data_IF_490127391966
#
_entry.id   IF_490127391966
#
_cell.length_a   1.000
_cell.length_b   1.000
_cell.length_c   1.000
_cell.angle_alpha   90.00
_cell.angle_beta   90.00
_cell.angle_gamma   90.00
#
_symmetry.space_group_name_H-M   'P 1'
#
loop_
_entity.id
_entity.type
_entity.pdbx_description
1 polymer ?
#
# COMPACT_ATOMS: atom_id res chain seq x y z
N UNK A 1 59.70 17.65 20.84
CA UNK A 1 57.89 17.73 20.88
C UNK A 1 57.27 17.23 19.61
N UNK A 2 56.59 16.27 19.28
CA UNK A 2 55.99 15.67 18.32
C UNK A 2 54.58 16.14 19.25
N UNK A 3 53.80 16.55 18.98
CA UNK A 3 52.17 16.42 19.34
C UNK A 3 51.57 15.46 18.43
N UNK A 4 50.72 14.99 18.80
CA UNK A 4 49.63 13.75 18.05
C UNK A 4 48.61 14.32 17.48
N UNK A 5 48.27 14.62 16.15
CA UNK A 5 46.59 14.95 15.64
C UNK A 5 45.93 13.72 15.95
N UNK A 6 44.87 14.43 16.68
CA UNK A 6 43.61 13.56 17.30
C UNK A 6 42.94 13.57 15.77
N UNK A 7 42.57 12.93 15.57
CA UNK A 7 41.62 12.88 14.21
C UNK A 7 40.19 12.37 14.75
N UNK A 8 39.52 13.26 14.63
CA UNK A 8 37.95 13.74 15.07
C UNK A 8 37.21 12.74 14.07
N UNK A 9 37.01 11.34 13.66
CA UNK A 9 36.01 10.21 12.61
C UNK A 9 34.88 11.14 13.03
N UNK A 10 34.17 12.10 12.97
CA UNK A 10 32.86 12.76 12.40
C UNK A 10 31.98 11.62 11.76
N UNK A 11 31.53 10.60 12.79
CA UNK A 11 30.20 9.67 11.75
C UNK A 11 29.05 10.20 11.39
N UNK A 12 29.53 10.66 10.27
CA UNK A 12 28.02 11.04 9.54
C UNK A 12 27.06 9.53 9.96
N UNK A 13 26.19 9.68 10.55
CA UNK A 13 24.75 9.63 10.80
C UNK A 13 24.16 9.94 9.77
N UNK A 14 24.58 8.85 8.44
CA UNK A 14 23.12 9.20 7.08
C UNK A 14 22.01 9.44 7.53
N UNK A 15 20.87 10.51 7.09
CA UNK A 15 19.38 10.74 7.73
C UNK A 15 19.06 9.70 6.35
N UNK A 16 18.68 8.08 6.71
CA UNK A 16 17.69 7.62 5.89
C UNK A 16 16.69 8.81 5.72
N UNK A 17 16.73 9.05 4.37
CA UNK A 17 15.55 9.87 3.93
C UNK A 17 14.09 8.98 4.15
N UNK A 18 13.55 9.88 5.69
CA UNK A 18 12.60 9.05 5.88
C UNK A 18 11.55 8.13 4.97
N UNK A 19 11.67 7.50 4.78
CA UNK A 19 10.98 6.23 3.72
C UNK A 19 9.05 6.49 4.19
N UNK A 20 8.54 7.47 3.49
CA UNK A 20 7.29 7.87 3.65
C UNK A 20 6.76 6.45 4.59
N UNK A 21 6.38 6.39 5.51
CA UNK A 21 6.08 4.95 6.15
C UNK A 21 4.21 4.96 6.15
N UNK A 22 3.72 4.58 5.55
CA UNK A 22 2.18 4.75 4.83
C UNK A 22 1.40 3.33 6.00
N UNK A 23 0.45 4.19 6.65
CA UNK A 23 -0.44 2.86 7.55
C UNK A 23 -1.57 3.22 7.17
N UNK A 24 -2.20 1.92 6.96
CA UNK A 24 -3.52 2.14 6.34
C UNK A 24 -4.86 2.20 7.85
N UNK A 25 -4.54 1.94 8.94
CA UNK A 25 -5.06 2.33 10.30
C UNK A 25 -5.42 3.76 10.20
N UNK A 26 -4.05 4.18 10.37
CA UNK A 26 -4.05 5.67 10.63
C UNK A 26 -4.74 6.43 9.79
N UNK A 27 -4.58 5.89 8.47
CA UNK A 27 -5.72 6.18 6.89
C UNK A 27 -6.69 6.31 7.29
N UNK A 28 -7.35 5.30 7.99
CA UNK A 28 -8.68 5.21 8.58
C UNK A 28 -9.45 6.33 9.56
N UNK A 29 -8.34 6.65 10.50
CA UNK A 29 -8.52 6.89 11.52
C UNK A 29 -9.12 9.01 10.98
N UNK A 30 -8.00 9.12 10.06
CA UNK A 30 -7.61 10.09 8.96
C UNK A 30 -8.84 10.67 8.45
N UNK A 31 -9.77 9.52 7.74
CA UNK A 31 -10.73 9.58 6.42
C UNK A 31 -11.85 10.33 7.55
N UNK A 32 -12.36 9.81 8.99
CA UNK A 32 -13.09 10.32 9.67
C UNK A 32 -12.66 11.72 9.89
N UNK A 33 -11.61 11.63 10.83
CA UNK A 33 -11.42 13.25 11.27
C UNK A 33 -10.77 14.42 10.44
N UNK A 34 -10.39 14.20 9.53
CA UNK A 34 -10.72 15.16 7.88
C UNK A 34 -12.06 15.06 7.60
N UNK A 35 -12.81 14.74 7.86
CA UNK A 35 -14.10 14.43 7.41
C UNK A 35 -14.97 14.12 5.86
N UNK A 36 -13.83 13.36 5.88
CA UNK A 36 -14.16 12.67 4.18
C UNK A 36 -15.62 11.85 4.41
N UNK A 37 -15.64 10.91 5.26
CA UNK A 37 -16.32 10.43 5.56
C UNK A 37 -17.72 10.85 5.60
N UNK A 38 -17.94 12.11 5.68
CA UNK A 38 -19.29 12.64 5.60
C UNK A 38 -20.00 12.96 4.24
N UNK A 39 -18.74 12.74 3.29
CA UNK A 39 -19.38 12.79 1.84
C UNK A 39 -19.28 11.12 1.42
N UNK A 40 -18.21 10.72 1.45
CA UNK A 40 -17.43 9.80 1.17
C UNK A 40 -18.04 8.44 1.65
N UNK A 41 -17.80 7.21 0.81
CA UNK A 41 -18.24 5.99 1.63
C UNK A 41 -17.04 5.25 1.00
N UNK A 42 -17.10 4.18 2.24
CA UNK A 42 -15.73 3.37 1.73
C UNK A 42 -16.29 1.27 2.34
N UNK A 43 -16.54 1.14 1.30
CA UNK A 43 -17.67 -0.51 1.42
C UNK A 43 -18.94 -0.58 1.56
N UNK A 44 -19.74 0.98 1.47
CA UNK A 44 -20.51 0.80 1.80
C UNK A 44 -20.49 1.78 2.94
N UNK A 45 -19.76 2.01 3.68
CA UNK A 45 -19.71 2.55 4.76
C UNK A 45 -19.48 4.28 5.02
N UNK A 46 -20.30 5.05 5.34
CA UNK A 46 -20.37 6.61 5.33
C UNK A 46 -21.39 7.02 4.39
N UNK A 47 -21.00 8.64 3.89
CA UNK A 47 -21.60 9.17 3.42
C UNK A 47 -22.17 8.87 2.01
N UNK A 48 -23.02 9.20 1.70
CA UNK A 48 -23.34 8.83 0.11
C UNK A 48 -23.63 9.96 -1.10
N UNK A 49 -22.51 11.58 -0.62
CA UNK A 49 -23.20 12.30 -1.55
C UNK A 49 -22.11 12.41 -2.34
N UNK A 50 -21.03 11.58 -2.55
CA UNK A 50 -20.19 11.19 -2.91
C UNK A 50 -20.21 9.77 -3.50
N UNK A 51 -18.27 9.67 -4.42
CA UNK A 51 -18.58 7.88 -4.77
C UNK A 51 -17.93 7.52 -3.76
N UNK A 52 -18.20 5.67 -3.28
CA UNK A 52 -17.60 5.21 -2.25
C UNK A 52 -16.15 4.78 -3.34
N UNK A 53 -15.30 4.89 -2.25
CA UNK A 53 -13.84 5.35 -2.29
C UNK A 53 -13.10 3.49 -2.11
N UNK A 54 -13.90 2.70 -1.39
CA UNK A 54 -13.64 1.09 -1.65
C UNK A 54 -13.83 0.75 -2.93
N UNK A 55 -14.79 0.88 -3.73
CA UNK A 55 -15.40 0.30 -4.69
C UNK A 55 -14.38 0.07 -6.33
N UNK A 56 -13.96 1.06 -6.56
CA UNK A 56 -13.08 1.47 -7.84
C UNK A 56 -11.99 0.50 -7.80
N UNK A 57 -12.15 -0.63 -8.43
CA UNK A 57 -10.77 -1.67 -8.74
C UNK A 57 -10.34 -1.34 -10.32
N UNK A 58 -9.19 -0.03 -9.75
CA UNK A 58 -7.97 0.15 -10.88
C UNK A 58 -6.94 -0.28 -10.64
N UNK A 59 -6.29 -1.50 -11.44
CA UNK A 59 -4.78 -1.96 -11.13
C UNK A 59 -4.20 -0.71 -10.85
N UNK A 60 -4.00 0.71 -11.96
CA UNK A 60 -3.44 1.56 -12.01
C UNK A 60 -3.56 2.20 -10.45
N UNK A 61 -4.18 1.91 -9.23
CA UNK A 61 -3.78 2.64 -8.09
C UNK A 61 -2.89 3.14 -7.37
N UNK A 62 -2.17 4.10 -8.15
CA UNK A 62 -0.50 4.75 -8.00
C UNK A 62 -1.32 6.39 -7.02
N UNK A 63 0.07 6.23 -5.89
CA UNK A 63 0.16 7.99 -5.10
C UNK A 63 -0.37 8.96 -6.15
N UNK A 64 -0.08 8.70 -7.69
CA UNK A 64 0.31 9.32 -8.54
C UNK A 64 -1.03 9.90 -9.05
N UNK A 65 -1.80 8.55 -9.21
CA UNK A 65 -3.51 8.15 -9.73
C UNK A 65 -4.21 9.22 -8.54
N UNK A 66 -3.92 9.04 -7.36
CA UNK A 66 -4.41 9.36 -6.21
C UNK A 66 -4.65 10.81 -6.35
N UNK A 67 -3.39 11.62 -6.05
CA UNK A 67 -3.09 12.43 -6.58
C UNK A 67 -3.51 13.44 -7.61
N UNK A 68 -3.64 12.91 -8.82
CA UNK A 68 -4.32 13.41 -9.91
C UNK A 68 -5.94 13.60 -9.80
N UNK A 69 -6.38 12.63 -9.10
CA UNK A 69 -7.98 12.60 -8.50
C UNK A 69 -8.18 13.30 -7.72
N UNK A 70 -7.18 13.52 -6.63
CA UNK A 70 -8.20 14.68 -6.09
C UNK A 70 -7.77 16.14 -6.71
N UNK A 71 -6.55 15.77 -7.55
CA UNK A 71 -6.54 17.49 -8.03
C UNK A 71 -7.75 17.76 -8.76
N UNK A 72 -7.80 16.92 -9.97
CA UNK A 72 -9.51 16.94 -10.27
C UNK A 72 -10.76 17.09 -9.88
N UNK A 73 -10.59 16.58 -8.32
CA UNK A 73 -12.12 16.94 -7.66
C UNK A 73 -11.69 18.09 -6.86
N UNK A 74 -10.80 18.66 -6.77
CA UNK A 74 -10.66 19.55 -5.62
C UNK A 74 -11.28 20.89 -5.99
N UNK A 75 -11.44 21.24 -7.04
CA UNK A 75 -12.59 22.41 -6.88
C UNK A 75 -13.78 22.13 -6.24
N UNK A 76 -14.80 21.12 -7.41
CA UNK A 76 -16.14 20.55 -6.53
C UNK A 76 -15.82 20.30 -5.17
N UNK A 77 -15.31 19.46 -4.64
CA UNK A 77 -14.88 19.43 -3.37
C UNK A 77 -14.98 20.84 -2.14
N UNK A 78 -14.36 21.57 -2.69
CA UNK A 78 -13.75 22.58 -1.75
C UNK A 78 -15.11 23.68 -1.54
N UNK A 79 -15.91 23.35 -2.88
CA UNK A 79 -17.15 24.53 -2.98
C UNK A 79 -18.29 23.50 -1.64
N UNK A 80 -18.31 22.28 -2.06
CA UNK A 80 -19.11 21.48 -0.73
C UNK A 80 -18.89 21.34 -0.08
N UNK A 81 -17.76 21.41 0.28
CA UNK A 81 -17.21 21.59 2.03
C UNK A 81 -17.36 23.12 2.25
N UNK A 82 -17.42 24.18 1.62
CA UNK A 82 -17.72 25.54 2.16
C UNK A 82 -19.17 25.61 2.16
N UNK A 83 -19.60 25.13 1.23
CA UNK A 83 -21.53 25.00 1.40
C UNK A 83 -22.31 24.29 2.08
N UNK A 84 -21.21 23.25 3.15
CA UNK A 84 -21.53 22.67 4.03
C UNK A 84 -20.72 23.17 5.89
N UNK A 85 -20.43 24.27 5.38
CA UNK A 85 -19.19 24.63 6.70
C UNK A 85 -18.23 23.56 7.28
N UNK A 86 -17.90 22.77 6.23
CA UNK A 86 -16.94 21.59 6.54
C UNK A 86 -15.37 22.37 6.70
N UNK A 87 -14.68 22.39 7.87
CA UNK A 87 -13.33 22.74 8.29
C UNK A 87 -13.08 21.02 8.43
N UNK A 88 -12.20 20.49 7.31
CA UNK A 88 -11.49 19.64 7.40
C UNK A 88 -10.14 20.25 7.61
N UNK A 89 -9.55 18.93 8.69
CA UNK A 89 -8.08 19.06 9.38
C UNK A 89 -7.17 19.18 8.61
N UNK A 90 -5.73 19.14 8.68
CA UNK A 90 -4.69 19.73 8.25
C UNK A 90 -4.34 17.44 7.33
N UNK A 91 -3.91 18.15 6.30
CA UNK A 91 -3.43 16.83 5.31
C UNK A 91 -1.91 17.33 5.09
N UNK A 92 -0.83 16.78 5.48
CA UNK A 92 0.55 16.52 5.61
C UNK A 92 1.17 15.99 4.69
N UNK A 93 2.19 15.13 4.37
CA UNK A 93 2.63 14.47 3.00
C UNK A 93 2.23 13.07 3.87
N UNK A 94 2.27 12.67 5.41
CA UNK A 94 2.42 11.39 6.02
C UNK A 94 0.81 11.32 6.24
N UNK A 95 -0.08 12.38 6.27
CA UNK A 95 -1.30 11.52 6.92
C UNK A 95 -1.83 11.62 4.95
N UNK A 96 -1.40 11.98 3.61
CA UNK A 96 -1.35 12.05 2.12
C UNK A 96 -1.17 9.99 2.14
N UNK A 97 -0.04 9.94 2.35
CA UNK A 97 0.58 8.36 2.20
C UNK A 97 -0.32 7.28 3.15
N UNK A 98 -0.29 8.39 4.45
CA UNK A 98 -1.63 7.07 5.09
C UNK A 98 -3.18 6.65 4.35
N UNK A 99 -4.08 7.85 4.20
CA UNK A 99 -4.75 7.67 3.22
C UNK A 99 -4.72 6.67 1.57
N UNK A 100 -3.49 6.78 1.13
CA UNK A 100 -3.35 6.01 0.51
C UNK A 100 -3.15 4.56 0.51
N UNK A 101 -3.00 4.50 1.96
CA UNK A 101 -2.45 3.07 2.30
C UNK A 101 -3.94 2.48 2.82
N UNK A 102 -4.42 3.63 3.08
CA UNK A 102 -6.35 2.92 3.99
C UNK A 102 -7.07 2.66 2.09
N UNK A 103 -7.29 4.05 1.46
CA UNK A 103 -7.89 3.46 -0.08
C UNK A 103 -7.64 2.34 -0.64
N UNK A 104 -6.11 2.48 -0.90
CA UNK A 104 -5.91 1.02 -1.13
C UNK A 104 -6.22 -0.39 -0.48
N UNK A 105 -6.04 -0.43 0.61
CA UNK A 105 -6.56 -1.13 1.61
C UNK A 105 -7.69 -1.51 1.60
N UNK A 106 -8.57 -0.97 1.35
CA UNK A 106 -9.86 -0.86 1.22
C UNK A 106 -10.29 -1.48 0.03
N UNK A 107 -9.96 -1.43 -1.49
CA UNK A 107 -9.98 -1.68 -2.55
C UNK A 107 -8.95 -2.65 -2.75
N UNK A 108 -8.53 -3.37 -1.75
CA UNK A 108 -8.07 -4.66 -1.93
C UNK A 108 -8.28 -5.64 -3.33
N UNK A 109 -6.98 -5.26 -4.19
CA UNK A 109 -7.07 -5.25 -5.51
C UNK A 109 -7.24 -7.01 -6.20
N UNK A 110 -7.72 -8.05 -5.13
CA UNK A 110 -7.80 -9.01 -5.57
C UNK A 110 -9.00 -9.44 -6.63
N UNK A 111 -8.95 -10.15 -7.37
CA UNK A 111 -10.34 -10.57 -8.25
C UNK A 111 -11.20 -11.26 -7.38
N UNK A 112 -12.58 -10.82 -7.56
CA UNK A 112 -13.74 -11.40 -6.64
C UNK A 112 -13.54 -12.59 -6.25
N UNK A 113 -13.48 -13.90 -5.28
CA UNK A 113 -13.44 -14.71 -4.83
C UNK A 113 -14.64 -15.35 -4.90
N UNK A 114 -14.99 -16.93 -5.50
CA UNK A 114 -16.09 -17.54 -5.47
C UNK A 114 -15.87 -18.57 -4.50
N UNK A 115 -17.39 -18.64 -3.45
CA UNK A 115 -17.19 -19.25 -2.28
C UNK A 115 -17.72 -20.88 -2.98
N UNK A 116 -18.23 -21.22 -3.88
CA UNK A 116 -17.95 -22.45 -4.60
C UNK A 116 -16.90 -23.11 -5.15
N UNK A 117 -16.14 -22.64 -5.63
CA UNK A 117 -14.96 -22.56 -5.82
C UNK A 117 -14.10 -23.02 -4.59
N UNK A 118 -14.08 -21.92 -3.72
CA UNK A 118 -13.41 -22.10 -2.08
C UNK A 118 -13.49 -23.42 -2.18
N UNK A 119 -14.99 -24.13 -2.04
CA UNK A 119 -15.29 -25.11 -1.37
C UNK A 119 -15.09 -26.30 -1.48
N UNK A 120 -14.75 -25.84 -3.05
CA UNK A 120 -14.06 -27.28 -4.10
C UNK A 120 -12.63 -27.54 -3.84
N UNK A 121 -11.76 -26.66 -3.61
CA UNK A 121 -10.06 -26.03 -3.77
C UNK A 121 -9.77 -26.55 -2.12
N UNK A 122 -10.59 -26.54 -1.16
CA UNK A 122 -10.24 -26.88 0.13
C UNK A 122 -10.34 -28.19 0.39
N UNK A 123 -11.39 -29.09 -0.34
CA UNK A 123 -10.83 -30.69 -0.23
C UNK A 123 -10.20 -30.83 -1.25
N UNK A 124 -10.07 -30.18 -2.38
CA UNK A 124 -9.01 -30.54 -3.54
C UNK A 124 -7.92 -30.15 -3.39
N UNK A 125 -7.17 -29.50 -2.76
CA UNK A 125 -6.21 -29.62 -1.80
C UNK A 125 -5.58 -30.11 -0.64
N UNK A 126 -6.58 -30.50 -0.40
CA UNK A 126 -6.53 -31.84 1.18
C UNK A 126 -6.83 -30.98 2.12
N UNK A 127 -7.27 -29.84 2.23
CA UNK A 127 -7.21 -28.67 3.32
C UNK A 127 -8.19 -30.08 4.40
N UNK A 128 -9.40 -29.81 3.88
CA UNK A 128 -10.37 -30.53 4.93
C UNK A 128 -10.01 -32.11 5.56
N UNK A 129 -9.13 -32.60 4.53
CA UNK A 129 -8.28 -34.13 5.27
C UNK A 129 -7.82 -33.87 6.76
N UNK A 130 -7.06 -32.42 7.28
CA UNK A 130 -7.14 -31.87 8.42
C UNK A 130 -7.82 -31.29 9.32
N UNK A 131 -8.09 -30.14 8.69
CA UNK A 131 -8.90 -28.81 9.44
C UNK A 131 -10.24 -29.03 8.79
N UNK A 132 -11.19 -29.94 10.27
CA UNK A 132 -12.56 -29.24 10.11
C UNK A 132 -13.22 -28.15 9.98
N UNK A 133 -14.50 -28.15 9.64
CA UNK A 133 -14.77 -25.83 9.28
C UNK A 133 -15.63 -25.98 10.97
N UNK A 134 -15.70 -26.91 11.82
CA UNK A 134 -16.33 -25.90 13.18
C UNK A 134 -15.71 -26.81 14.17
N UNK A 135 -15.30 -28.06 14.23
CA UNK A 135 -15.08 -29.03 14.99
C UNK A 135 -13.22 -29.76 14.39
N UNK A 136 -12.70 -30.10 15.37
CA UNK A 136 -11.16 -30.37 14.85
C UNK A 136 -11.02 -32.21 14.37
N UNK A 137 -10.62 -32.21 13.24
CA UNK A 137 -10.76 -33.84 12.65
C UNK A 137 -9.30 -34.71 13.42
N UNK A 138 -8.40 -33.94 13.78
CA UNK A 138 -7.28 -34.50 14.41
C UNK A 138 -6.70 -34.13 15.92
N UNK A 139 -6.85 -34.65 17.01
CA UNK A 139 -5.56 -33.83 18.02
C UNK A 139 -5.11 -33.05 18.13
N UNK A 140 -4.90 -32.02 18.41
CA UNK A 140 -4.21 -30.78 18.35
C UNK A 140 -4.15 -29.71 17.10
N UNK A 141 -5.41 -30.73 15.87
CA UNK A 141 -5.45 -29.57 14.59
C UNK A 141 -6.30 -28.95 14.83
N UNK A 142 -6.17 -27.50 14.43
CA UNK A 142 -7.64 -26.19 14.92
C UNK A 142 -8.13 -26.44 13.88
N UNK A 143 -9.75 -26.47 14.23
CA UNK A 143 -10.84 -25.94 13.32
C UNK A 143 -10.72 -24.66 12.36
N UNK A 144 -10.98 -24.71 11.39
CA UNK A 144 -11.52 -23.11 10.79
C UNK A 144 -11.86 -22.18 11.49
N UNK A 145 -13.39 -22.73 11.97
CA UNK A 145 -14.08 -21.93 13.14
C UNK A 145 -12.76 -20.99 13.96
N UNK A 146 -11.82 -21.63 14.61
CA UNK A 146 -10.97 -21.26 15.45
C UNK A 146 -9.65 -20.65 14.66
N UNK A 147 -9.57 -20.25 13.39
CA UNK A 147 -8.69 -19.84 12.21
C UNK A 147 -8.72 -18.01 12.87
N UNK A 148 -7.65 -17.75 14.12
CA UNK A 148 -7.78 -15.97 14.10
C UNK A 148 -7.88 -15.14 12.91
N UNK A 149 -7.05 -15.93 11.96
CA UNK A 149 -6.22 -14.89 10.93
C UNK A 149 -7.28 -14.90 9.56
N UNK A 150 -8.84 -15.12 9.59
CA UNK A 150 -9.22 -15.29 8.30
C UNK A 150 -9.66 -14.83 8.00
N UNK A 151 -9.89 -13.29 8.83
CA UNK A 151 -10.39 -11.93 9.12
C UNK A 151 -9.19 -10.97 7.76
N UNK A 152 -7.93 -11.40 8.30
CA UNK A 152 -6.86 -10.50 7.82
C UNK A 152 -5.74 -11.88 6.36
N UNK A 153 -6.19 -11.02 5.61
CA UNK A 153 -4.74 -11.31 4.60
C UNK A 153 -3.65 -11.94 4.94
N UNK A 154 -3.15 -10.76 5.53
CA UNK A 154 -1.58 -10.52 5.95
C UNK A 154 -1.29 -11.42 6.97
N UNK A 155 -2.41 -11.72 8.23
CA UNK A 155 -1.93 -12.35 9.36
C UNK A 155 -2.42 -13.34 8.99
N UNK A 156 -3.37 -14.01 7.66
CA UNK A 156 -3.52 -14.95 7.18
C UNK A 156 -1.76 -16.00 6.75
N UNK A 157 -1.21 -15.20 6.00
CA UNK A 157 -0.29 -15.27 5.49
C UNK A 157 0.84 -15.75 6.19
N UNK A 158 1.17 -14.97 7.45
CA UNK A 158 1.85 -14.59 8.70
C UNK A 158 1.22 -16.60 9.28
N UNK A 159 -0.18 -16.82 9.48
CA UNK A 159 -0.28 -17.94 10.31
C UNK A 159 0.22 -18.98 9.33
N UNK A 160 0.15 -18.85 7.60
CA UNK A 160 -0.05 -20.04 6.79
C UNK A 160 2.05 -20.43 7.31
N UNK A 161 2.58 -19.38 6.90
CA UNK A 161 4.43 -19.78 6.80
C UNK A 161 4.85 -20.49 8.08
N UNK A 162 4.46 -19.97 8.83
CA UNK A 162 4.32 -20.31 10.68
C UNK A 162 3.94 -22.07 10.48
N UNK A 163 2.82 -22.44 10.05
CA UNK A 163 2.47 -23.33 10.04
C UNK A 163 2.95 -24.15 9.02
N UNK A 164 3.97 -23.91 7.92
CA UNK A 164 3.55 -24.61 6.89
C UNK A 164 4.64 -25.92 7.04
N UNK A 165 5.75 -25.32 8.22
CA UNK A 165 7.00 -26.64 8.40
C UNK A 165 6.01 -27.87 8.79
N UNK A 166 5.35 -27.64 10.12
CA UNK A 166 4.37 -28.74 10.24
C UNK A 166 3.58 -28.98 9.51
N UNK A 167 2.65 -28.60 7.82
CA UNK A 167 2.21 -29.30 7.09
C UNK A 167 2.96 -30.25 6.43
N UNK A 168 4.19 -29.31 6.55
CA UNK A 168 4.72 -30.43 5.22
C UNK A 168 4.98 -31.77 5.96
N UNK A 169 5.71 -32.01 7.13
CA UNK A 169 5.88 -33.35 7.79
C UNK A 169 4.62 -34.13 7.70
N UNK A 170 3.53 -33.17 7.64
CA UNK A 170 1.85 -34.16 7.81
C UNK A 170 1.77 -34.89 6.48
N UNK A 171 1.77 -33.93 5.45
CA UNK A 171 1.90 -33.71 4.40
C UNK A 171 2.72 -35.31 3.87
N UNK A 172 3.84 -35.09 4.11
CA UNK A 172 5.25 -36.11 3.95
C UNK A 172 4.19 -37.74 4.30
N UNK A 173 3.95 -37.89 5.60
CA UNK A 173 3.42 -38.68 6.39
C UNK A 173 2.55 -39.04 5.97
N UNK A 174 1.41 -38.72 5.18
CA UNK A 174 0.25 -39.14 5.12
C UNK A 174 0.51 -39.54 3.04
N UNK A 175 1.51 -38.92 2.52
CA UNK A 175 1.98 -38.67 1.20
C UNK A 175 0.94 -38.18 0.09
N UNK A 176 0.68 -37.33 0.90
CA UNK A 176 0.01 -36.20 -0.12
C UNK A 176 1.35 -35.35 -0.83
N UNK A 177 0.97 -35.11 -1.70
CA UNK A 177 1.85 -34.16 -2.51
C UNK A 177 1.56 -32.70 -1.62
N UNK A 178 2.73 -31.85 -1.37
CA UNK A 178 2.21 -29.98 -1.38
C UNK A 178 0.95 -29.67 -2.34
N UNK A 179 0.37 -29.19 -1.88
CA UNK A 179 -0.67 -28.64 -3.21
C UNK A 179 -0.29 -27.04 -3.50
N UNK A 180 -0.22 -26.96 -4.87
CA UNK A 180 0.19 -25.54 -5.35
C UNK A 180 -1.29 -24.57 -5.31
N UNK A 181 -1.08 -23.44 -4.67
CA UNK A 181 -2.41 -22.61 -5.00
C UNK A 181 -1.28 -21.32 -5.62
N UNK A 182 -3.04 -21.22 -6.36
CA UNK A 182 -3.05 -19.45 -7.00
C UNK A 182 -3.37 -18.28 -6.34
N UNK A 183 -2.93 -17.56 -6.54
CA UNK A 183 -3.83 -16.11 -6.14
C UNK A 183 -5.33 -16.12 -5.95
N UNK A 184 -5.62 -16.66 -7.32
CA UNK A 184 -7.11 -16.61 -7.65
C UNK A 184 -7.77 -18.10 -6.50
N UNK A 185 -6.94 -19.17 -6.23
CA UNK A 185 -7.25 -20.06 -5.08
C UNK A 185 -7.60 -19.68 -4.07
N UNK A 186 -6.47 -18.90 -3.35
CA UNK A 186 -6.74 -18.05 -1.86
C UNK A 186 -7.45 -17.18 -1.49
N UNK A 187 -8.11 -16.47 -3.16
CA UNK A 187 -9.11 -15.73 -2.51
C UNK A 187 -10.39 -16.38 -2.89
N UNK A 188 -10.48 -17.60 -3.50
CA UNK A 188 -11.79 -18.04 -3.49
C UNK A 188 -12.16 -18.92 -2.23
N UNK A 189 -10.68 -19.71 -1.73
CA UNK A 189 -10.89 -20.11 -0.49
C UNK A 189 -11.33 -19.25 0.98
N UNK A 190 -10.69 -18.15 0.98
CA UNK A 190 -11.05 -16.76 1.90
C UNK A 190 -12.69 -16.43 1.89
N UNK A 191 -12.86 -15.93 0.94
CA UNK A 191 -14.25 -16.06 0.37
C UNK A 191 -15.29 -17.16 1.04
N UNK A 192 -15.18 -18.54 0.61
CA UNK A 192 -15.96 -19.12 1.70
C UNK A 192 -15.83 -19.87 2.60
N UNK A 193 -14.27 -19.60 2.88
CA UNK A 193 -14.10 -19.93 4.53
C UNK A 193 -14.74 -18.95 5.31
N UNK A 194 -14.78 -17.26 5.19
CA UNK A 194 -15.27 -16.23 5.35
C UNK A 194 -16.34 -16.15 5.61
N UNK A 195 -17.55 -16.35 4.64
CA UNK A 195 -19.20 -16.61 4.59
C UNK A 195 -19.62 -18.05 5.71
N UNK A 196 -18.73 -19.16 6.08
CA UNK A 196 -18.80 -20.33 6.93
C UNK A 196 -19.90 -19.63 8.50
N UNK A 197 -20.69 -19.98 8.64
CA UNK A 197 -21.86 -19.81 9.92
C UNK A 197 -21.08 -19.23 11.13
N UNK A 198 -20.12 -20.19 11.04
CA UNK A 198 -19.22 -20.35 12.40
C UNK A 198 -17.94 -18.95 12.50
N UNK A 199 -18.11 -18.44 10.76
CA UNK A 199 -16.56 -17.10 11.11
C UNK A 199 -17.26 -16.02 10.53
N UNK A 200 -18.89 -15.83 9.91
CA UNK A 200 -18.97 -14.40 9.39
C UNK A 200 -19.19 -13.49 9.94
N UNK A 201 -18.66 -13.63 11.31
CA UNK A 201 -18.53 -12.34 12.64
C UNK A 201 -17.44 -11.82 12.59
N UNK A 202 -16.74 -12.40 12.24
CA UNK A 202 -15.14 -12.15 11.45
C UNK A 202 -15.15 -10.85 10.36
N UNK A 203 -14.94 -9.85 10.64
CA UNK A 203 -14.99 -8.47 9.19
C UNK A 203 -13.65 -8.68 9.25
N UNK A 204 -13.56 -8.91 7.79
CA UNK A 204 -12.18 -8.63 7.44
C UNK A 204 -11.73 -7.39 7.15
N UNK A 205 -10.56 -7.01 7.76
CA UNK A 205 -9.86 -5.61 7.61
C UNK A 205 -8.35 -5.77 7.28
N UNK A 206 -8.06 -5.69 5.52
CA UNK A 206 -7.11 -5.55 5.44
C UNK A 206 -6.37 -4.48 5.83
N UNK A 207 -5.17 -4.52 6.40
CA UNK A 207 -4.57 -3.77 7.01
C UNK A 207 -2.63 -3.57 6.94
N UNK A 208 -2.15 -2.64 6.57
CA UNK A 208 -0.65 -2.29 6.07
C UNK A 208 -0.17 -1.93 7.34
N UNK A 209 0.78 -2.04 7.76
CA UNK A 209 1.74 -1.00 8.71
C UNK A 209 2.54 0.11 7.84
N UNK A 210 3.34 0.52 8.60
CA UNK A 210 4.58 1.81 7.96
C UNK A 210 5.84 0.67 7.37
N UNK A 211 6.04 -0.53 7.65
CA UNK A 211 6.90 -1.51 7.33
C UNK A 211 8.16 -0.64 7.95
N UNK A 212 8.41 0.15 8.60
CA UNK A 212 9.85 0.69 9.66
C UNK A 212 10.71 -0.75 9.64
N UNK A 213 10.39 -1.41 10.40
CA UNK A 213 11.26 -2.69 10.71
C UNK A 213 10.99 -3.85 9.59
N UNK A 214 10.56 -4.02 8.44
CA UNK A 214 10.81 -4.58 7.90
C UNK A 214 12.02 -4.95 7.25
N UNK A 215 12.87 -4.28 6.55
CA UNK A 215 14.47 -4.18 6.11
C UNK A 215 15.01 -4.95 7.45
N UNK A 216 14.76 -4.98 8.64
CA UNK A 216 15.65 -5.34 9.55
C UNK A 216 14.70 -6.81 9.98
N UNK A 217 12.98 -7.43 10.42
CA UNK A 217 13.11 -8.33 9.68
C UNK A 217 13.62 -9.09 8.92
N UNK A 218 13.45 -8.79 7.16
CA UNK A 218 14.21 -9.32 6.21
C UNK A 218 15.40 -9.72 6.39
N UNK A 219 16.43 -9.12 7.17
CA UNK A 219 17.69 -9.48 7.47
C UNK A 219 17.42 -10.63 8.66
N UNK A 220 16.77 -10.22 9.65
CA UNK A 220 17.02 -11.02 10.76
C UNK A 220 16.37 -12.05 11.14
N UNK A 221 15.39 -12.51 10.28
CA UNK A 221 14.94 -13.76 9.59
C UNK A 221 15.34 -14.61 8.16
N UNK A 222 16.58 -14.43 8.27
CA UNK A 222 17.28 -15.13 7.32
C UNK A 222 17.25 -14.86 5.48
N UNK A 223 16.32 -13.49 5.21
CA UNK A 223 15.72 -13.52 4.01
C UNK A 223 17.39 -12.86 3.12
N UNK A 224 17.51 -12.43 3.20
CA UNK A 224 18.91 -11.93 3.02
C UNK A 224 19.80 -13.20 2.12
N UNK A 225 20.17 -14.05 3.29
CA UNK A 225 20.43 -15.01 2.98
C UNK A 225 20.70 -15.64 1.40
N UNK A 226 19.51 -15.30 0.62
CA UNK A 226 19.24 -16.22 -0.61
C UNK A 226 18.64 -15.16 -1.12
N UNK A 227 17.75 -14.17 -0.47
CA UNK A 227 16.80 -12.96 -1.30
C UNK A 227 18.07 -11.63 -1.07
N UNK A 228 19.56 -11.86 -1.71
CA UNK A 228 20.16 -10.26 -1.98
C UNK A 228 19.42 -9.22 -2.33
N UNK A 229 19.90 -7.88 -2.16
CA UNK A 229 19.40 -6.40 -2.48
C UNK A 229 19.34 -7.19 -3.99
N UNK A 230 18.67 -6.60 -4.91
CA UNK A 230 18.80 -6.32 -6.17
C UNK A 230 18.54 -7.98 -6.87
N UNK A 231 18.24 -9.17 -5.94
CA UNK A 231 17.96 -10.43 -6.08
C UNK A 231 16.78 -10.46 -6.75
N UNK A 232 15.97 -11.33 -7.15
CA UNK A 232 14.72 -11.72 -7.98
C UNK A 232 13.40 -11.47 -7.20
N UNK A 233 13.42 -11.36 -5.87
CA UNK A 233 12.53 -10.84 -5.31
C UNK A 233 11.42 -9.88 -5.75
N UNK A 234 12.56 -9.10 -5.90
CA UNK A 234 11.88 -7.66 -6.22
C UNK A 234 10.68 -7.14 -7.78
N UNK A 235 11.12 -8.28 -8.73
CA UNK A 235 10.52 -8.68 -9.76
C UNK A 235 9.42 -9.50 -9.82
N UNK A 236 9.86 -10.12 -8.76
CA UNK A 236 8.59 -11.50 -8.33
C UNK A 236 7.56 -10.41 -8.24
N UNK A 237 7.58 -9.67 -6.88
CA UNK A 237 6.75 -9.09 -6.18
C UNK A 237 6.11 -7.97 -6.86
N UNK A 238 6.84 -7.66 -7.72
CA UNK A 238 6.28 -6.28 -8.37
C UNK A 238 4.83 -6.63 -9.43
N UNK A 239 3.42 -6.14 -9.23
CA UNK A 239 2.54 -5.64 -9.38
C UNK A 239 1.70 -7.04 -8.93
N UNK A 240 1.90 -7.66 -7.89
CA UNK A 240 1.52 -8.84 -7.65
C UNK A 240 0.40 -8.26 -6.52
N UNK A 241 -0.74 -8.48 -6.34
CA UNK A 241 -1.57 -8.70 -4.86
C UNK A 241 -1.21 -9.46 -4.07
N UNK A 242 -1.53 -9.27 -2.75
CA UNK A 242 -1.43 -10.04 -1.52
C UNK A 242 -1.63 -11.36 -1.46
N UNK A 243 -2.71 -11.57 -2.59
CA UNK A 243 -3.01 -13.38 -2.31
C UNK A 243 -2.20 -14.05 -3.54
N UNK A 244 -1.55 -12.69 -4.60
CA UNK A 244 -0.76 -13.74 -5.15
C UNK A 244 0.87 -13.85 -4.57
N UNK A 245 0.50 -13.06 -3.49
CA UNK A 245 2.14 -13.04 -2.60
C UNK A 245 2.33 -13.90 -2.27
N UNK A 246 1.29 -14.26 -0.99
CA UNK A 246 0.91 -15.16 0.05
C UNK A 246 0.80 -16.90 -0.43
N UNK A 247 -0.10 -16.73 -1.93
CA UNK A 247 0.20 -18.04 -2.57
C UNK A 247 1.71 -18.48 -3.18
N UNK A 248 2.40 -17.36 -3.70
CA UNK A 248 3.86 -17.77 -3.91
C UNK A 248 4.67 -17.85 -2.74
N UNK A 249 4.69 -17.35 -1.15
CA UNK A 249 5.13 -18.06 -0.24
C UNK A 249 5.10 -19.52 0.26
N UNK A 250 3.78 -19.57 0.34
CA UNK A 250 2.98 -20.70 0.58
C UNK A 250 3.51 -22.51 -0.54
N UNK A 251 3.78 -21.60 -1.61
CA UNK A 251 4.14 -22.75 -2.98
C UNK A 251 5.73 -22.39 -3.02
N UNK A 252 6.09 -21.56 -2.01
CA UNK A 252 7.75 -21.54 -1.96
C UNK A 252 8.54 -22.07 -0.92
N UNK A 253 7.47 -22.61 0.27
CA UNK A 253 7.93 -23.50 1.24
C UNK A 253 8.60 -24.58 1.17
N UNK A 254 8.61 -25.15 0.42
CA UNK A 254 9.23 -26.89 -0.02
C UNK A 254 10.09 -26.41 -0.55
N UNK A 255 11.04 -25.09 -0.87
CA UNK A 255 12.09 -24.85 -1.34
C UNK A 255 12.95 -24.01 0.49
N UNK A 256 12.58 -23.79 1.14
CA UNK A 256 12.63 -23.33 2.48
C UNK A 256 13.56 -24.21 3.23
N UNK A 257 14.68 -24.07 4.35
CA UNK A 257 14.82 -24.78 5.47
C UNK A 257 13.95 -25.13 6.04
N UNK A 258 13.82 -26.94 6.59
CA UNK A 258 12.93 -27.25 7.33
C UNK A 258 12.76 -26.80 8.42
N UNK A 259 12.98 -25.37 9.13
CA UNK A 259 12.66 -24.64 10.07
C UNK A 259 12.70 -23.53 9.51
N UNK A 260 12.35 -22.82 8.32
CA UNK A 260 12.20 -21.25 8.19
C UNK A 260 12.16 -20.45 9.73
N UNK A 261 12.42 -18.96 9.81
CA UNK A 261 12.30 -18.23 10.75
C UNK A 261 10.63 -18.06 11.60
N UNK A 262 10.46 -18.17 12.47
CA UNK A 262 8.63 -17.57 12.98
C UNK A 262 8.86 -16.18 12.46
N UNK A 263 7.49 -15.51 12.50
CA UNK A 263 7.21 -14.27 12.38
C UNK A 263 6.10 -14.62 13.54
N UNK A 264 6.57 -13.32 14.74
CA UNK A 264 5.71 -12.94 16.10
C UNK A 264 4.73 -12.19 15.28
N UNK A 265 3.83 -11.56 16.19
CA UNK A 265 2.35 -11.50 15.74
C UNK A 265 2.42 -9.92 14.89
N UNK A 266 2.24 -9.85 13.67
CA UNK A 266 2.36 -8.18 13.37
C UNK A 266 3.67 -8.01 12.29
N UNK A 267 4.44 -9.46 12.40
CA UNK A 267 5.76 -9.12 12.13
C UNK A 267 5.69 -9.04 10.40
N UNK A 268 5.32 -10.18 10.29
CA UNK A 268 4.73 -10.18 8.38
C UNK A 268 4.11 -8.98 7.70
N UNK A 269 3.30 -8.36 8.42
CA UNK A 269 2.98 -7.53 8.40
C UNK A 269 3.66 -6.37 8.39
N UNK A 270 4.89 -5.94 8.97
CA UNK A 270 6.15 -5.27 8.29
C UNK A 270 6.77 -5.42 7.94
N UNK A 271 7.28 -6.55 7.26
CA UNK A 271 8.22 -7.08 6.33
C UNK A 271 7.45 -7.06 4.73
N UNK A 272 5.82 -7.41 4.99
CA UNK A 272 5.17 -7.25 3.45
C UNK A 272 5.07 -5.77 3.42
N UNK A 273 4.37 -4.76 4.38
CA UNK A 273 4.34 -3.54 4.27
C UNK A 273 5.24 -2.96 3.47
N UNK A 274 7.11 -3.10 3.58
CA UNK A 274 8.29 -2.98 3.66
C UNK A 274 8.14 -3.19 2.05
N UNK A 275 8.56 -4.71 2.02
CA UNK A 275 8.50 -5.25 0.16
C UNK A 275 7.63 -4.46 -0.52
N UNK A 276 6.25 -4.53 0.14
CA UNK A 276 4.82 -4.22 -1.18
C UNK A 276 4.99 -2.35 -1.19
N UNK A 277 5.50 -1.69 0.11
CA UNK A 277 4.92 -0.27 -0.22
C UNK A 277 6.49 0.33 -0.98
N UNK A 278 7.53 0.15 -0.97
CA UNK A 278 8.41 0.50 -1.48
C UNK A 278 8.07 0.80 -2.90
N UNK A 279 7.25 -0.38 -3.73
CA UNK A 279 7.10 -0.21 -5.00
C UNK A 279 5.46 0.24 -5.84
N UNK A 280 5.70 0.54 -4.56
CA UNK A 280 4.02 1.44 -5.09
C UNK A 280 4.47 3.00 -5.23
N UNK A 281 5.13 3.56 -4.04
CA UNK A 281 5.82 4.99 -3.94
C UNK A 281 6.40 5.62 -4.65
N UNK A 282 6.96 4.80 -5.75
CA UNK A 282 8.47 4.96 -6.47
C UNK A 282 7.56 5.77 -8.08
N UNK A 283 6.80 6.92 -8.08
CA UNK A 283 6.15 7.26 -9.25
C UNK A 283 7.45 7.66 -10.37
N UNK A 284 7.25 6.21 -11.45
CA UNK A 284 8.24 6.40 -12.15
C UNK A 284 7.72 6.76 -13.46
N UNK A 285 7.95 8.24 -13.24
CA UNK A 285 7.25 9.12 -14.94
C UNK A 285 8.95 9.48 -15.60
N UNK A 286 8.31 9.86 -16.87
CA UNK A 286 9.38 10.43 -17.69
C UNK A 286 9.17 12.30 -17.98
N UNK A 287 10.62 12.53 -17.07
CA UNK A 287 10.81 14.19 -16.81
C UNK A 287 10.47 15.13 -18.55
N UNK A 288 10.85 14.54 -18.97
CA UNK A 288 10.11 15.04 -20.78
C UNK A 288 9.11 15.28 -20.64
N UNK A 289 8.25 14.42 -20.61
CA UNK A 289 6.75 14.13 -20.63
C UNK A 289 6.29 15.42 -19.90
N UNK A 290 6.66 15.47 -18.33
CA UNK A 290 6.29 15.57 -17.17
C UNK A 290 6.78 17.63 -17.56
N UNK A 291 7.94 17.97 -18.18
CA UNK A 291 7.94 19.05 -18.74
C UNK A 291 6.91 19.87 -19.49
N UNK A 292 6.64 18.68 -20.55
CA UNK A 292 5.80 19.42 -21.40
C UNK A 292 3.77 19.28 -20.57
N UNK A 293 3.73 18.52 -19.78
CA UNK A 293 2.82 18.55 -19.08
C UNK A 293 2.63 20.21 -18.23
N UNK A 294 3.62 20.62 -17.82
CA UNK A 294 3.98 21.44 -16.60
C UNK A 294 4.20 22.80 -17.67
N UNK A 295 4.16 22.59 -18.51
CA UNK A 295 4.09 23.95 -19.98
C UNK A 295 2.65 24.44 -20.23
N UNK A 296 2.29 23.02 -20.76
CA UNK A 296 0.40 22.98 -21.49
C UNK A 296 -0.45 23.20 -20.62
N UNK A 297 -0.23 23.16 -19.10
CA UNK A 297 -1.01 22.95 -18.14
C UNK A 297 -1.19 24.11 -17.64
N UNK A 298 0.15 25.60 -17.86
CA UNK A 298 0.36 27.23 -17.41
C UNK A 298 0.80 26.65 -16.18
N UNK A 299 1.70 25.50 -15.58
CA UNK A 299 2.27 26.00 -14.52
C UNK A 299 3.20 26.87 -14.35
N UNK A 300 4.03 26.58 -15.65
CA UNK A 300 5.04 27.77 -15.82
C UNK A 300 4.85 29.30 -15.86
N UNK A 301 3.24 29.40 -16.14
CA UNK A 301 3.24 30.59 -15.78
C UNK A 301 3.31 31.57 -14.29
N UNK A 302 2.98 31.07 -13.75
CA UNK A 302 3.30 31.56 -12.20
C UNK A 302 4.61 30.98 -11.57
N UNK A 303 4.74 29.37 -12.25
CA UNK A 303 5.56 28.89 -11.35
C UNK A 303 7.23 29.21 -11.50
N UNK A 304 7.14 29.62 -12.87
CA UNK A 304 8.76 29.93 -13.58
C UNK A 304 8.82 31.73 -13.25
N UNK A 305 8.11 32.47 -13.09
CA UNK A 305 7.60 33.84 -12.95
C UNK A 305 7.80 34.69 -11.58
N UNK A 306 9.06 35.40 -10.98
CA UNK A 306 9.44 35.42 -9.30
C UNK A 306 8.07 36.63 -9.23
N UNK A 307 7.45 37.28 -10.59
CA UNK A 307 6.33 38.44 -9.76
C UNK A 307 5.10 37.97 -9.39
N UNK A 308 4.89 36.46 -10.14
CA UNK A 308 3.77 36.15 -9.68
C UNK A 308 3.27 35.88 -8.35
N UNK A 309 4.52 35.78 -7.51
CA UNK A 309 4.52 35.07 -6.03
C UNK A 309 4.45 34.07 -5.79
N UNK A 310 4.58 32.49 -6.51
CA UNK A 310 4.43 31.45 -6.68
C UNK A 310 5.75 31.14 -6.48
N UNK A 311 5.75 30.20 -5.38
CA UNK A 311 7.31 29.30 -5.12
C UNK A 311 7.84 28.82 -6.55
N UNK A 312 9.19 28.67 -6.93
CA UNK A 312 9.83 27.91 -7.82
C UNK A 312 9.64 26.98 -7.52
N UNK A 313 9.39 25.65 -8.17
CA UNK A 313 9.43 24.28 -8.09
C UNK A 313 10.62 23.35 -9.15
N UNK A 314 10.92 24.03 -9.51
CA UNK A 314 11.77 23.13 -10.85
C UNK A 314 13.47 23.70 -9.94
N UNK A 315 14.47 23.23 -10.18
CA UNK A 315 15.91 22.91 -9.64
C UNK A 315 16.06 23.81 -8.28
N UNK A 316 14.92 23.06 -7.51
CA UNK A 316 15.24 23.35 -6.15
C UNK A 316 15.23 21.96 -4.86
N UNK A 317 16.37 21.71 -4.31
CA UNK A 317 16.35 20.40 -3.57
C UNK A 317 15.14 20.05 -2.56
N UNK A 318 14.29 19.43 -3.32
CA UNK A 318 12.83 19.13 -3.24
C UNK A 318 12.56 17.73 -3.39
N UNK A 319 12.02 16.60 -2.84
CA UNK A 319 11.48 15.33 -3.57
C UNK A 319 10.10 15.14 -3.40
N UNK A 320 9.83 15.71 -4.49
CA UNK A 320 7.99 15.67 -5.12
C UNK A 320 7.50 13.72 -5.23
N UNK A 321 6.79 13.74 -4.69
CA UNK A 321 5.79 12.35 -4.52
C UNK A 321 4.17 12.45 -4.77
N UNK A 322 3.37 11.41 -5.17
CA UNK A 322 1.66 11.71 -5.01
C UNK A 322 1.82 12.64 -3.86
N UNK A 323 1.93 11.64 -2.61
CA UNK A 323 2.01 12.46 -1.22
C UNK A 323 2.17 13.71 -1.06
N UNK A 324 3.31 14.27 -1.87
CA UNK A 324 3.77 15.45 -1.71
C UNK A 324 2.69 16.32 -2.59
N UNK A 325 2.15 15.84 -3.67
CA UNK A 325 1.43 16.63 -4.77
C UNK A 325 -0.08 16.74 -3.74
N UNK A 326 -0.57 15.79 -2.91
CA UNK A 326 -1.90 15.81 -2.41
C UNK A 326 -1.53 16.94 -1.61
N UNK A 327 -0.41 16.71 -0.72
CA UNK A 327 -0.33 17.75 0.77
C UNK A 327 -0.53 19.29 0.14
N UNK A 328 0.75 19.18 -0.92
CA UNK A 328 0.41 20.37 -1.43
C UNK A 328 -0.64 21.03 -2.07
N UNK A 329 -1.85 20.30 -3.01
CA UNK A 329 -2.88 20.83 -2.98
C UNK A 329 -4.08 21.09 -2.25
N UNK A 330 -3.75 20.61 -0.94
CA UNK A 330 -4.15 20.30 0.51
C UNK A 330 -4.27 22.38 0.86
N UNK A 331 -2.95 22.36 0.88
CA UNK A 331 -2.15 23.95 1.86
C UNK A 331 -2.48 24.76 0.34
N UNK A 332 -2.47 24.80 -0.45
CA UNK A 332 -1.58 25.90 -1.69
C UNK A 332 -3.15 25.75 -2.41
N UNK A 333 -3.84 24.77 -2.51
CA UNK A 333 -5.00 24.21 -3.84
C UNK A 333 -6.08 25.48 -3.75
N UNK A 334 -6.60 25.74 -3.03
CA UNK A 334 -7.49 27.24 -2.63
C UNK A 334 -6.87 28.13 -2.73
N UNK A 335 -6.01 29.00 -2.62
CA UNK A 335 -5.32 30.06 -2.81
C UNK A 335 -4.84 29.91 -4.42
N UNK A 336 -4.41 28.91 -4.65
CA UNK A 336 -4.17 28.77 -6.23
C UNK A 336 -5.36 29.43 -7.19
N UNK A 337 -6.26 28.28 -6.66
CA UNK A 337 -7.79 28.26 -7.47
C UNK A 337 -8.18 29.53 -7.76
N UNK A 338 -7.96 30.71 -6.58
CA UNK A 338 -8.56 32.34 -6.90
C UNK A 338 -7.27 32.76 -7.44
N UNK A 339 -6.00 32.84 -7.36
CA UNK A 339 -4.79 33.09 -8.06
C UNK A 339 -5.30 32.57 -10.03
N UNK A 340 -5.80 31.29 -10.01
CA UNK A 340 -5.77 31.43 -11.58
C UNK A 340 -6.85 31.69 -11.83
N UNK A 341 -7.97 32.02 -11.04
CA UNK A 341 -9.42 32.30 -11.85
C UNK A 341 -9.16 34.29 -11.83
N UNK A 342 -8.13 34.64 -11.47
CA UNK A 342 -7.66 36.24 -11.52
C UNK A 342 -7.18 36.54 -12.66
N UNK A 343 -6.50 35.39 -13.33
CA UNK A 343 -6.04 35.47 -14.09
C UNK A 343 -6.48 34.57 -15.29
N UNK A 344 -8.02 34.33 -15.22
CA UNK A 344 -8.69 33.21 -16.02
C UNK A 344 -8.36 32.27 -17.04
N UNK A 345 -7.16 31.48 -16.16
CA UNK A 345 -6.55 30.55 -16.43
C UNK A 345 -7.23 29.05 -15.17
N UNK A 346 -7.70 27.86 -17.20
CA UNK A 346 -8.84 27.15 -16.26
C UNK A 346 -7.81 25.96 -15.11
N UNK A 347 -8.76 25.36 -14.06
CA UNK A 347 -8.17 24.44 -13.16
C UNK A 347 -7.10 23.94 -14.41
N UNK A 348 -6.05 22.81 -13.71
CA UNK A 348 -5.53 21.89 -14.62
C UNK A 348 -6.17 20.29 -14.27
N UNK A 349 -6.52 19.84 -15.43
CA UNK A 349 -6.79 18.20 -15.40
C UNK A 349 -5.61 17.62 -15.45
N UNK A 350 -5.02 16.03 -14.59
CA UNK A 350 -4.15 15.10 -15.10
C UNK A 350 -5.09 13.93 -15.14
N UNK A 351 -4.26 13.30 -15.53
CA UNK A 351 -4.59 11.89 -15.44
C UNK A 351 -3.09 10.78 -14.92
N UNK A 352 -3.47 9.77 -14.31
CA UNK A 352 -2.28 9.57 -13.72
C UNK A 352 -1.14 9.29 -14.16
N UNK A 353 -0.74 8.91 -15.20
CA UNK A 353 0.62 9.35 -16.08
C UNK A 353 1.17 10.54 -16.36
N UNK A 354 -0.03 11.62 -16.80
CA UNK A 354 0.69 12.87 -16.90
C UNK A 354 0.67 13.30 -15.11
N UNK A 355 0.16 12.80 -13.96
CA UNK A 355 0.48 13.47 -13.04
C UNK A 355 2.12 12.79 -12.78
N UNK A 356 2.57 11.52 -12.93
CA UNK A 356 3.90 10.51 -12.84
C UNK A 356 4.92 11.27 -13.15
N UNK A 357 4.62 11.81 -14.85
CA UNK A 357 5.41 12.20 -15.55
C UNK A 357 5.73 13.80 -15.06
N UNK A 358 4.90 14.14 -14.45
CA UNK A 358 5.15 15.99 -13.76
C UNK A 358 5.91 15.65 -12.23
N UNK A 359 5.87 14.51 -11.52
CA UNK A 359 6.59 14.62 -10.49
C UNK A 359 8.02 14.39 -11.11
N UNK A 360 8.31 13.17 -11.95
CA UNK A 360 9.48 12.50 -12.66
C UNK A 360 10.59 14.33 -13.21
N UNK A 361 9.21 15.16 -14.01
CA UNK A 361 10.00 16.45 -14.24
C UNK A 361 10.33 17.62 -13.17
N UNK A 362 9.72 17.43 -11.83
CA UNK A 362 9.76 18.61 -10.33
C UNK A 362 10.93 17.98 -10.26
N UNK A 363 11.69 16.72 -10.30
CA UNK A 363 12.59 15.73 -9.57
C UNK A 363 13.80 15.60 -10.19
N UNK A 364 13.54 16.04 -11.86
CA UNK A 364 14.95 15.87 -12.83
C UNK A 364 16.19 17.11 -12.64
N UNK A 365 15.56 17.82 -12.03
CA UNK A 365 16.20 19.28 -11.33
C UNK A 365 17.28 18.61 -9.72
N UNK A 366 16.92 17.96 -9.48
CA UNK A 366 17.88 17.19 -8.01
C UNK A 366 19.28 16.38 -8.41
N UNK A 367 19.51 16.21 -9.73
CA UNK A 367 20.87 15.47 -10.13
C UNK A 367 21.97 16.35 -10.06
N UNK A 368 21.77 17.54 -10.17
CA UNK A 368 23.46 18.44 -9.78
C UNK A 368 24.09 18.32 -8.37
N UNK A 369 24.26 17.17 -8.24
CA UNK A 369 25.76 17.14 -7.65
C UNK A 369 26.29 15.65 -7.24
#
# INVERSE_FOLDING_TARGET
MIRPLLILVASTTGAHAAVVAADSGRGERLFESLSCVQCHSVNGKGGHVAADLGRRIDRNFTPAALASTMWNHAPTMWTAMRDREIRAGDLDQQAAADLFAYFYSARFFDKPGDAGRGKRLFSERACGRCHGLTESIKPGVNPVSQWAALGDPIALTEAMWNHAPNMFVEFKLKEIAWPELSGQDLSDLLVYLRNLPSTREKPGAFKTSTGANGEALFTSKGCVGCHRSGSSLAPEIKGRTLTQIAAAMWNHAPKMPAKPAHFDTGEMRELLSYLWARQFFEDSGNAERGKRVFNSKHCATCHNDASSGAPKLTGVQRSFTGAVMVSALWHHGPRMLDQMKSRAISWPRFDGREMSDLIAFLNSGNEEK
#
